data_IF_849040375407
#
_entry.id   IF_849040375407
#
_cell.length_a   1.000
_cell.length_b   1.000
_cell.length_c   1.000
_cell.angle_alpha   90.00
_cell.angle_beta   90.00
_cell.angle_gamma   90.00
#
_symmetry.space_group_name_H-M   'P 1'
#
loop_
_entity.id
_entity.type
_entity.pdbx_description
1 polymer ?
#
# COMPACT_ATOMS: atom_id res chain seq x y z
N UNK A 1 4.87 -16.25 -29.82
CA UNK A 1 3.86 -14.80 -29.24
C UNK A 1 2.78 -14.79 -28.45
N UNK A 2 2.14 -14.31 -27.72
CA UNK A 2 0.84 -14.60 -27.20
C UNK A 2 -0.41 -12.96 -27.55
N UNK A 3 -0.95 -13.35 -28.43
CA UNK A 3 -1.91 -11.66 -28.68
C UNK A 3 -3.22 -11.91 -27.54
N UNK A 4 -3.75 -10.72 -27.42
CA UNK A 4 -4.67 -10.15 -26.83
C UNK A 4 -5.67 -8.62 -27.47
N UNK A 5 -6.54 -8.74 -28.29
CA UNK A 5 -7.89 -7.76 -28.53
C UNK A 5 -9.00 -7.59 -27.69
N UNK A 6 -8.42 -6.03 -27.07
CA UNK A 6 -9.65 -5.58 -26.44
C UNK A 6 -10.31 -4.55 -27.43
N UNK A 7 -12.08 -4.85 -27.27
CA UNK A 7 -12.43 -3.94 -28.11
C UNK A 7 -12.80 -2.54 -27.64
N UNK A 8 -12.39 -1.25 -27.56
CA UNK A 8 -12.74 -0.17 -27.22
C UNK A 8 -13.84 0.51 -28.20
N UNK A 9 -14.50 1.71 -27.68
CA UNK A 9 -15.26 2.75 -28.20
C UNK A 9 -14.75 3.37 -30.06
N UNK A 10 -13.09 2.97 -29.73
CA UNK A 10 -12.40 3.50 -31.19
C UNK A 10 -11.93 2.19 -32.28
N UNK A 11 -12.00 1.04 -31.56
CA UNK A 11 -11.92 -0.10 -32.40
C UNK A 11 -10.65 -0.98 -31.66
N UNK A 12 -10.79 -2.26 -32.11
CA UNK A 12 -9.27 -3.05 -31.74
C UNK A 12 -8.31 -2.52 -31.32
N UNK A 13 -8.30 -3.04 -30.01
CA UNK A 13 -6.72 -2.50 -29.56
C UNK A 13 -6.06 -4.07 -29.33
N UNK A 14 -5.06 -4.56 -30.27
CA UNK A 14 -4.82 -5.87 -30.19
C UNK A 14 -3.32 -4.98 -29.51
N UNK A 15 -3.23 -6.31 -28.70
CA UNK A 15 -1.79 -6.14 -27.51
C UNK A 15 -0.87 -7.49 -27.92
N UNK A 16 0.17 -7.53 -28.33
CA UNK A 16 1.23 -8.54 -28.74
C UNK A 16 2.32 -8.58 -27.33
N UNK A 17 2.57 -9.77 -26.55
CA UNK A 17 3.81 -9.68 -25.86
C UNK A 17 4.35 -11.14 -26.10
N UNK A 18 5.75 -10.91 -26.17
CA UNK A 18 6.83 -11.93 -26.72
C UNK A 18 7.55 -12.56 -25.32
N UNK A 19 7.56 -13.76 -25.18
CA UNK A 19 7.77 -14.65 -24.41
C UNK A 19 8.66 -15.66 -24.76
N UNK A 20 9.42 -16.39 -23.62
CA UNK A 20 10.37 -17.48 -23.93
C UNK A 20 9.66 -18.62 -23.04
N UNK A 21 8.68 -18.61 -23.02
CA UNK A 21 8.02 -19.86 -22.02
C UNK A 21 7.63 -20.90 -23.32
N UNK A 22 7.24 -21.91 -23.00
CA UNK A 22 6.74 -23.17 -23.55
C UNK A 22 5.36 -22.67 -24.13
N UNK A 23 4.84 -23.72 -25.40
CA UNK A 23 3.67 -23.05 -25.98
C UNK A 23 2.44 -23.24 -24.75
N UNK A 24 2.88 -24.82 -24.00
CA UNK A 24 2.06 -25.61 -23.14
C UNK A 24 2.21 -24.98 -21.96
N UNK A 25 2.62 -23.98 -21.36
CA UNK A 25 2.78 -23.41 -20.27
C UNK A 25 1.77 -22.80 -19.39
N UNK A 26 0.89 -22.38 -20.59
CA UNK A 26 -0.19 -21.49 -20.03
C UNK A 26 -1.12 -20.84 -21.39
N UNK A 27 -2.64 -21.29 -21.02
CA UNK A 27 -3.28 -20.73 -22.13
C UNK A 27 -2.35 -18.93 -21.97
N UNK A 28 -2.84 -18.59 -23.16
CA UNK A 28 -2.17 -16.91 -24.05
C UNK A 28 -3.56 -15.88 -23.21
N UNK A 29 -4.26 -16.29 -22.72
CA UNK A 29 -5.14 -15.13 -21.90
C UNK A 29 -4.32 -15.12 -20.36
N UNK A 30 -4.54 -15.98 -19.93
CA UNK A 30 -3.80 -16.56 -18.29
C UNK A 30 -2.41 -15.75 -18.35
N UNK A 31 -1.28 -16.14 -19.23
CA UNK A 31 -0.11 -16.07 -19.21
C UNK A 31 -0.59 -14.21 -19.24
N UNK A 32 -1.38 -13.00 -19.91
CA UNK A 32 -1.43 -12.20 -20.27
C UNK A 32 -2.14 -11.38 -19.11
N UNK A 33 -2.97 -11.99 -18.56
CA UNK A 33 -3.41 -11.21 -17.42
C UNK A 33 -2.94 -11.69 -15.76
N UNK A 34 -2.03 -12.89 -15.73
CA UNK A 34 -1.83 -13.25 -14.31
C UNK A 34 -0.45 -13.12 -14.65
N UNK A 35 0.65 -13.41 -15.68
CA UNK A 35 1.72 -12.93 -15.57
C UNK A 35 2.13 -11.40 -15.98
N UNK A 36 1.77 -11.52 -17.32
CA UNK A 36 1.97 -9.93 -17.38
C UNK A 36 1.70 -8.70 -17.10
N UNK A 37 0.04 -9.00 -16.49
CA UNK A 37 -0.32 -7.91 -15.97
C UNK A 37 0.18 -7.92 -14.65
N UNK A 38 0.63 -8.96 -13.80
CA UNK A 38 1.22 -8.73 -12.81
C UNK A 38 1.99 -8.04 -12.26
N UNK A 39 3.16 -7.65 -13.24
CA UNK A 39 3.99 -6.45 -13.75
C UNK A 39 3.53 -5.09 -13.38
N UNK A 40 2.56 -5.17 -13.62
CA UNK A 40 1.92 -3.63 -13.06
C UNK A 40 1.59 -3.55 -11.92
N UNK A 41 1.43 -4.57 -10.80
CA UNK A 41 1.36 -4.64 -9.26
C UNK A 41 2.71 -4.14 -9.16
N UNK A 42 3.86 -4.07 -9.46
CA UNK A 42 5.28 -3.93 -8.89
C UNK A 42 5.24 -2.44 -8.86
N UNK A 43 4.92 -1.94 -10.27
CA UNK A 43 4.85 -0.11 -10.84
C UNK A 43 4.05 0.17 -9.62
N UNK A 44 2.92 -0.39 -9.38
CA UNK A 44 2.31 0.67 -8.06
C UNK A 44 2.26 0.60 -7.42
N UNK A 45 3.06 -0.78 -6.69
CA UNK A 45 3.60 -0.76 -5.11
C UNK A 45 5.12 0.55 -5.28
N UNK A 46 5.66 0.32 -6.35
CA UNK A 46 7.02 1.95 -6.33
C UNK A 46 6.09 2.96 -6.55
N UNK A 47 5.17 2.88 -7.43
CA UNK A 47 4.47 4.07 -7.02
C UNK A 47 3.97 4.95 -5.73
N UNK A 48 3.58 3.79 -5.17
CA UNK A 48 3.22 4.45 -3.53
C UNK A 48 4.47 4.69 -2.64
N UNK A 49 5.20 3.92 -2.86
CA UNK A 49 6.38 4.08 -1.86
C UNK A 49 7.35 5.41 -2.29
N UNK A 50 7.66 5.89 -3.56
CA UNK A 50 7.81 7.06 -3.92
C UNK A 50 6.53 8.37 -3.43
N UNK A 51 5.40 8.37 -4.28
CA UNK A 51 4.59 9.23 -4.00
C UNK A 51 4.39 9.35 -2.71
N UNK A 52 3.81 8.28 -1.80
CA UNK A 52 2.64 8.22 -0.35
C UNK A 52 3.93 8.38 0.68
N UNK A 53 5.20 7.51 0.41
CA UNK A 53 6.06 7.69 1.54
C UNK A 53 7.65 8.54 1.32
N UNK A 54 7.39 8.98 0.72
CA UNK A 54 8.44 10.24 -0.15
C UNK A 54 9.69 9.92 -0.14
N UNK A 55 9.71 8.32 -0.96
CA UNK A 55 10.91 8.34 -1.86
C UNK A 55 11.65 8.58 -3.17
N UNK A 56 11.05 9.10 -3.26
CA UNK A 56 11.32 10.13 -4.35
C UNK A 56 12.20 11.87 -4.26
N UNK A 57 11.77 11.95 -3.12
CA UNK A 57 12.79 12.96 -1.73
C UNK A 57 14.21 12.69 -1.67
N UNK A 58 14.78 12.83 -2.67
CA UNK A 58 16.18 12.67 -2.59
C UNK A 58 17.21 13.88 -2.61
N UNK A 59 17.10 15.18 -1.95
CA UNK A 59 17.35 16.69 -1.74
C UNK A 59 18.42 16.72 -0.66
N UNK A 60 19.00 15.52 -0.44
CA UNK A 60 19.84 16.23 0.67
C UNK A 60 20.78 16.26 -0.37
N UNK A 61 22.68 16.73 0.43
CA UNK A 61 23.30 17.43 -0.23
C UNK A 61 24.50 15.99 -0.20
N UNK A 62 24.09 14.62 0.72
CA UNK A 62 24.74 13.51 0.58
C UNK A 62 24.04 12.46 0.19
N UNK A 63 24.76 11.64 -0.69
CA UNK A 63 24.42 9.94 -1.71
C UNK A 63 23.92 9.15 0.14
N UNK A 64 24.74 9.39 1.39
CA UNK A 64 24.43 8.44 2.29
C UNK A 64 23.06 8.89 2.88
N UNK A 65 22.94 10.42 3.07
CA UNK A 65 21.43 10.62 3.23
C UNK A 65 20.63 10.51 2.99
N UNK A 66 20.60 10.23 1.06
CA UNK A 66 19.32 10.54 0.78
C UNK A 66 19.36 8.66 0.44
N UNK A 67 20.19 7.72 0.78
CA UNK A 67 20.49 6.39 1.05
C UNK A 67 19.83 5.98 1.63
N UNK A 68 19.98 6.79 2.96
CA UNK A 68 19.51 6.28 4.16
C UNK A 68 17.58 6.63 4.32
N UNK A 69 17.36 7.65 3.67
CA UNK A 69 15.70 8.29 3.07
C UNK A 69 15.47 7.27 2.70
N UNK A 70 15.73 6.58 1.74
CA UNK A 70 15.05 5.49 0.65
C UNK A 70 15.45 3.97 1.81
N UNK A 71 16.12 4.27 2.25
CA UNK A 71 15.76 2.91 3.26
C UNK A 71 14.71 2.87 4.45
N UNK A 72 14.23 4.38 4.61
CA UNK A 72 13.74 4.93 5.79
C UNK A 72 11.72 4.59 4.87
N UNK A 73 11.75 5.17 4.17
CA UNK A 73 10.62 4.54 3.37
C UNK A 73 10.60 3.30 2.61
N UNK A 74 11.26 2.47 2.11
CA UNK A 74 10.80 1.01 2.29
C UNK A 74 10.60 0.70 3.78
N UNK A 75 11.71 0.92 4.81
CA UNK A 75 10.66 0.35 6.01
C UNK A 75 9.24 0.73 6.24
N UNK A 76 9.36 1.91 5.88
CA UNK A 76 7.64 2.27 6.06
C UNK A 76 6.93 1.10 5.09
N UNK A 77 7.12 1.22 4.15
CA UNK A 77 6.33 0.60 3.12
C UNK A 77 5.91 -1.00 3.76
N UNK A 78 6.92 -1.14 3.91
CA UNK A 78 6.79 -2.43 4.79
C UNK A 78 5.73 -2.86 6.10
N UNK A 79 6.18 -2.54 6.19
CA UNK A 79 5.20 -1.69 7.84
C UNK A 79 3.82 -1.49 7.92
N UNK A 80 3.43 -0.84 7.04
CA UNK A 80 2.01 -0.62 6.27
C UNK A 80 1.59 -1.71 5.22
N UNK A 81 2.33 -2.07 4.33
CA UNK A 81 2.23 -3.45 3.97
C UNK A 81 1.62 -4.64 4.86
N UNK A 82 2.35 -4.97 6.08
CA UNK A 82 2.24 -5.50 7.55
C UNK A 82 0.74 -4.90 8.04
N UNK A 83 0.93 -4.22 8.36
CA UNK A 83 -0.61 -3.28 8.62
C UNK A 83 -2.12 -3.36 8.10
N UNK A 84 -1.74 -3.28 6.82
CA UNK A 84 -2.36 -3.77 5.85
C UNK A 84 -3.15 -5.53 5.71
N UNK A 85 -2.33 -6.39 5.96
CA UNK A 85 -2.60 -7.73 5.95
C UNK A 85 -2.88 -7.73 7.04
N UNK A 86 -2.50 -7.89 7.96
CA UNK A 86 -2.68 -7.96 9.57
C UNK A 86 -3.95 -7.15 10.05
N UNK A 87 -3.59 -6.19 10.22
CA UNK A 87 -4.57 -5.17 11.26
C UNK A 87 -6.09 -4.62 10.81
N UNK A 88 -5.86 -4.53 8.96
CA UNK A 88 -6.70 -4.02 8.48
C UNK A 88 -7.91 -4.92 7.68
N UNK A 89 -7.01 -6.07 7.95
CA UNK A 89 -7.88 -7.13 7.41
C UNK A 89 -9.34 -7.26 7.74
N UNK A 90 -10.31 -7.35 6.59
CA UNK A 90 -11.98 -7.64 6.93
C UNK A 90 -12.57 -5.76 7.02
N UNK A 91 -11.36 -4.65 7.05
CA UNK A 91 -11.92 -3.36 7.21
C UNK A 91 -12.00 -2.70 5.60
N UNK A 92 -12.84 -1.69 5.69
CA UNK A 92 -12.89 -0.91 4.22
C UNK A 92 -11.53 -0.35 3.66
N UNK A 93 -10.49 -0.40 4.67
CA UNK A 93 -8.94 0.02 4.41
C UNK A 93 -8.15 -1.13 3.87
N UNK A 94 -8.56 -2.39 3.73
CA UNK A 94 -7.47 -3.61 3.83
C UNK A 94 -6.67 -3.16 2.01
N UNK A 95 -7.45 -2.93 1.48
CA UNK A 95 -7.28 -2.34 -0.15
C UNK A 95 -6.63 -1.16 -0.64
N UNK A 96 -6.24 -0.44 1.05
CA UNK A 96 -5.85 0.87 0.43
C UNK A 96 -4.74 1.38 0.33
N UNK A 97 -4.59 2.37 -0.78
CA UNK A 97 -2.96 2.58 -0.87
C UNK A 97 -2.59 2.89 0.40
N UNK A 98 -0.87 3.37 0.66
CA UNK A 98 -0.58 3.56 1.70
C UNK A 98 -0.80 4.88 1.88
N UNK A 99 -0.72 6.17 1.30
CA UNK A 99 -1.27 7.48 1.05
C UNK A 99 -2.93 7.59 2.13
N UNK A 100 -3.39 6.93 1.19
CA UNK A 100 -4.84 6.30 1.56
C UNK A 100 -5.31 6.04 3.39
N UNK A 101 -4.30 5.32 4.14
CA UNK A 101 -3.76 4.94 5.10
C UNK A 101 -3.49 6.10 6.40
N UNK A 102 -2.06 6.67 5.42
CA UNK A 102 -1.79 7.60 6.22
C UNK A 102 -2.67 8.73 6.58
N UNK A 103 -3.85 9.31 5.34
CA UNK A 103 -4.36 10.06 5.75
C UNK A 103 -5.72 9.96 6.52
N UNK A 104 -6.10 8.60 6.28
CA UNK A 104 -7.37 8.46 6.98
C UNK A 104 -7.34 7.84 8.65
N UNK A 105 -5.77 6.95 8.61
CA UNK A 105 -6.22 6.37 9.84
C UNK A 105 -4.49 6.94 10.89
N UNK A 106 -3.56 7.34 9.95
CA UNK A 106 -2.31 7.92 10.85
C UNK A 106 -2.46 9.45 11.21
N UNK A 107 -3.43 9.93 10.16
CA UNK A 107 -3.92 11.85 10.69
C UNK A 107 -4.76 12.03 11.29
N UNK A 108 -5.47 11.37 12.53
CA UNK A 108 -5.71 11.30 13.31
C UNK A 108 -5.71 12.68 14.43
N UNK A 109 -6.41 13.77 15.26
CA UNK A 109 -6.22 14.47 15.70
C UNK A 109 -6.00 13.85 17.13
N UNK A 110 -4.92 14.06 18.14
CA UNK A 110 -5.26 13.05 19.39
C UNK A 110 -4.43 14.32 20.29
N UNK A 111 -5.36 14.31 21.65
CA UNK A 111 -4.85 15.18 23.01
C UNK A 111 -4.30 14.21 23.99
N UNK A 112 -2.80 14.48 23.95
CA UNK A 112 -1.79 13.70 24.71
C UNK A 112 -1.57 14.16 26.27
N UNK A 113 -2.31 13.35 27.26
CA UNK A 113 -1.74 13.10 28.49
C UNK A 113 -0.26 12.68 29.08
N UNK A 114 0.64 13.61 29.34
CA UNK A 114 1.60 12.55 30.23
C UNK A 114 1.92 12.68 31.55
N UNK A 115 1.75 11.65 32.58
CA UNK A 115 2.12 11.71 33.76
C UNK A 115 3.05 10.69 33.96
N UNK A 116 3.57 11.01 35.31
CA UNK A 116 4.73 10.36 35.48
C UNK A 116 4.53 8.45 35.30
N UNK A 117 3.54 8.00 35.14
CA UNK A 117 3.73 6.66 34.83
C UNK A 117 2.57 5.87 33.76
N UNK A 118 2.45 7.13 32.92
CA UNK A 118 1.72 6.76 32.07
C UNK A 118 1.62 7.36 30.48
N UNK A 119 0.78 7.29 29.46
CA UNK A 119 0.89 7.98 28.33
C UNK A 119 -0.64 8.15 28.31
N UNK A 120 -1.37 8.68 28.35
CA UNK A 120 -2.91 8.43 27.12
C UNK A 120 -3.16 8.98 26.11
N UNK A 121 -3.40 8.75 25.27
CA UNK A 121 -3.99 9.67 23.92
C UNK A 121 -5.56 9.83 23.76
N UNK A 122 -6.06 10.91 23.61
CA UNK A 122 -7.19 11.07 23.15
C UNK A 122 -7.38 11.08 21.79
N UNK A 123 -8.26 9.85 21.05
CA UNK A 123 -8.12 10.01 19.74
C UNK A 123 -9.49 11.24 19.81
N UNK A 124 -9.24 12.32 18.08
CA UNK A 124 -10.49 12.86 18.29
C UNK A 124 -12.19 11.72 17.97
N UNK A 125 -12.94 12.28 18.68
CA UNK A 125 -14.41 11.15 18.46
C UNK A 125 -15.10 11.49 17.33
N UNK A 126 -14.73 12.55 16.76
CA UNK A 126 -15.07 12.86 15.62
C UNK A 126 -14.74 12.19 14.11
N UNK A 127 -13.74 11.39 14.40
CA UNK A 127 -12.86 10.86 13.47
C UNK A 127 -13.44 9.67 12.57
N UNK A 128 -14.09 9.95 11.65
CA UNK A 128 -15.24 8.34 10.60
C UNK A 128 -14.42 7.01 10.49
N UNK A 129 -13.21 7.11 10.91
CA UNK A 129 -12.68 5.78 10.47
C UNK A 129 -12.45 4.92 11.90
N UNK A 130 -13.07 5.43 13.19
CA UNK A 130 -13.27 4.95 14.29
C UNK A 130 -13.34 3.02 14.32
N UNK A 131 -14.30 2.76 13.35
CA UNK A 131 -14.74 1.53 13.71
C UNK A 131 -13.38 0.79 12.80
N UNK A 132 -12.94 1.19 11.84
CA UNK A 132 -11.59 0.88 11.34
C UNK A 132 -10.76 0.75 12.38
N UNK A 133 -9.81 1.88 13.11
CA UNK A 133 -9.24 1.70 14.13
C UNK A 133 -9.26 0.87 15.32
N UNK A 134 -10.18 0.84 15.55
CA UNK A 134 -11.01 -0.58 17.14
C UNK A 134 -10.69 -1.82 16.28
N UNK A 135 -11.14 -2.07 15.09
CA UNK A 135 -11.42 -3.17 14.35
C UNK A 135 -9.35 -3.62 14.66
N UNK A 136 -9.01 -2.56 13.60
CA UNK A 136 -7.21 -2.72 13.62
C UNK A 136 -6.69 -3.60 14.79
N UNK A 137 -6.71 -2.52 15.88
CA UNK A 137 -6.11 -2.78 17.54
C UNK A 137 -6.70 -3.81 17.86
N UNK A 138 -7.72 -4.42 18.06
CA UNK A 138 -7.91 -6.48 17.70
C UNK A 138 -8.09 -6.99 17.59
N UNK A 139 -7.42 -6.75 15.81
CA UNK A 139 -6.49 -7.36 15.51
C UNK A 139 -5.48 -8.11 15.59
N UNK A 140 -4.73 -6.88 15.95
CA UNK A 140 -3.38 -7.01 16.87
C UNK A 140 -3.44 -7.33 18.17
N UNK A 141 -4.47 -7.60 18.58
CA UNK A 141 -4.85 -8.06 19.74
C UNK A 141 -4.13 -7.25 20.95
N UNK A 142 -4.17 -5.55 20.65
CA UNK A 142 -3.84 -4.70 21.51
C UNK A 142 -5.59 -4.58 22.50
N UNK A 143 -4.77 -4.25 23.46
CA UNK A 143 -6.57 -4.04 24.46
C UNK A 143 -7.22 -2.29 24.30
N UNK A 144 -7.89 -2.03 23.58
CA UNK A 144 -8.07 -0.78 24.19
C UNK A 144 -9.13 -0.58 25.24
N UNK A 145 -8.47 0.07 25.96
CA UNK A 145 -9.31 1.22 27.30
C UNK A 145 -10.48 1.94 26.46
N UNK A 146 -11.51 1.77 26.87
CA UNK A 146 -13.04 2.13 26.65
C UNK A 146 -12.99 3.39 27.41
#
# INVERSE_FOLDING_TARGET
>A
GNAKAEQLPKGANPRFIVTNLPEDYAEPKALYEELYCARGDMENRIKEQQLDLFADRTSAGTLRANQLRLWFSSFAYVLVSALRRVALKGTRLADASCGTIRLKLFKIAALVEVSVRRFVIHLASACPYQDVFRKACRNLHYPLRT
#
